data_IF_241653948527
#
_entry.id   IF_241653948527
#
_cell.length_a   1.000
_cell.length_b   1.000
_cell.length_c   1.000
_cell.angle_alpha   90.00
_cell.angle_beta   90.00
_cell.angle_gamma   90.00
#
_symmetry.space_group_name_H-M   'P 1'
#
loop_
_entity.id
_entity.type
_entity.pdbx_description
1 polymer ?
#
# COMPACT_ATOMS: atom_id res chain seq x y z
N UNK A 1 -83.83 21.22 -46.82
CA UNK A 1 -82.27 20.69 -46.99
C UNK A 1 -81.43 21.28 -46.23
N UNK A 2 -80.76 20.84 -45.30
CA UNK A 2 -79.56 21.44 -44.26
C UNK A 2 -78.50 20.76 -44.92
N UNK A 3 -77.35 22.04 -45.15
CA UNK A 3 -75.93 21.94 -45.50
C UNK A 3 -75.54 21.36 -44.12
N UNK A 4 -74.69 19.88 -44.17
CA UNK A 4 -73.45 19.31 -43.66
C UNK A 4 -72.14 19.91 -43.55
N UNK A 5 -71.92 20.38 -42.24
CA UNK A 5 -70.02 20.97 -42.13
C UNK A 5 -69.62 19.85 -41.52
N UNK A 6 -68.11 19.32 -42.25
CA UNK A 6 -67.27 18.54 -41.89
C UNK A 6 -66.68 18.75 -40.61
N UNK A 7 -66.93 18.30 -39.65
CA UNK A 7 -66.00 18.48 -38.13
C UNK A 7 -64.73 17.70 -38.66
N UNK A 8 -63.43 18.44 -38.30
CA UNK A 8 -62.57 18.01 -38.19
C UNK A 8 -61.76 17.55 -36.69
N UNK A 9 -61.50 16.48 -36.48
CA UNK A 9 -60.80 16.05 -35.13
C UNK A 9 -59.86 16.43 -34.57
N UNK A 10 -59.74 17.46 -33.40
CA UNK A 10 -58.37 17.98 -32.83
C UNK A 10 -57.48 17.04 -32.36
N UNK A 11 -56.66 17.46 -32.72
CA UNK A 11 -55.31 16.19 -32.05
C UNK A 11 -55.03 16.19 -31.04
N UNK A 12 -55.11 14.97 -30.36
CA UNK A 12 -54.60 14.38 -28.98
C UNK A 12 -53.56 14.23 -28.64
N UNK A 13 -52.52 15.33 -29.03
CA UNK A 13 -51.01 15.48 -28.67
C UNK A 13 -50.90 15.06 -26.89
N UNK A 14 -50.90 13.27 -26.62
CA UNK A 14 -50.11 12.83 -25.44
C UNK A 14 -48.72 12.87 -25.21
N UNK A 15 -48.42 13.93 -24.38
CA UNK A 15 -47.07 14.14 -24.41
C UNK A 15 -46.62 13.32 -23.40
N UNK A 16 -46.17 11.87 -22.75
CA UNK A 16 -45.35 10.66 -22.05
C UNK A 16 -44.20 12.09 -21.65
N UNK A 17 -44.32 12.66 -20.84
CA UNK A 17 -43.20 13.04 -19.80
C UNK A 17 -42.42 11.80 -19.17
N UNK A 18 -41.51 11.24 -20.16
CA UNK A 18 -40.72 10.13 -19.23
C UNK A 18 -39.60 10.71 -18.03
N UNK A 19 -40.03 10.99 -16.31
CA UNK A 19 -39.28 11.24 -15.75
C UNK A 19 -38.34 10.74 -15.97
N UNK A 20 -36.81 10.96 -15.94
CA UNK A 20 -35.79 10.21 -15.57
C UNK A 20 -35.42 10.28 -14.07
N UNK A 21 -35.98 9.62 -13.08
CA UNK A 21 -35.43 9.50 -11.84
C UNK A 21 -33.83 9.28 -12.08
N UNK A 22 -33.26 10.19 -11.95
CA UNK A 22 -31.36 10.04 -11.42
C UNK A 22 -31.67 9.24 -9.68
N UNK A 23 -31.54 8.32 -10.07
CA UNK A 23 -31.29 7.72 -9.23
C UNK A 23 -29.55 7.66 -8.78
N UNK A 24 -29.28 8.13 -7.90
CA UNK A 24 -28.30 8.83 -6.78
C UNK A 24 -27.73 7.38 -6.48
N UNK A 25 -26.63 6.09 -7.30
CA UNK A 25 -26.31 5.39 -6.99
C UNK A 25 -25.00 5.86 -6.14
N UNK A 26 -25.53 5.62 -4.62
CA UNK A 26 -24.69 5.59 -4.17
C UNK A 26 -23.72 4.52 -3.46
N UNK A 27 -22.48 4.68 -4.33
CA UNK A 27 -21.59 3.36 -3.98
C UNK A 27 -21.03 3.73 -2.48
N UNK A 28 -21.57 2.50 -2.30
CA UNK A 28 -21.05 2.02 -0.50
C UNK A 28 -19.52 2.32 -1.08
N UNK A 29 -18.60 3.08 -0.77
CA UNK A 29 -17.15 3.33 -0.48
C UNK A 29 -16.69 2.54 0.43
N UNK A 30 -16.38 1.38 0.68
CA UNK A 30 -15.82 0.48 1.78
C UNK A 30 -14.53 1.69 2.21
N UNK A 31 -14.35 1.86 3.38
CA UNK A 31 -13.13 2.72 3.79
C UNK A 31 -11.97 2.49 3.21
N UNK A 32 -10.90 3.36 3.11
CA UNK A 32 -9.75 3.13 2.43
C UNK A 32 -8.68 2.62 3.02
N UNK A 33 -9.49 3.45 4.73
CA UNK A 33 -7.85 3.82 5.64
C UNK A 33 -9.31 3.44 6.81
N UNK A 34 -8.36 2.45 7.55
CA UNK A 34 -8.61 2.22 9.29
C UNK A 34 -8.72 3.25 9.94
N UNK A 35 -9.27 3.22 11.38
CA UNK A 35 -9.38 4.43 12.03
C UNK A 35 -7.98 4.94 12.91
N UNK A 36 -6.78 4.43 12.63
CA UNK A 36 -5.83 5.09 12.92
C UNK A 36 -4.79 5.40 11.90
N UNK A 37 -5.61 5.21 10.51
CA UNK A 37 -5.27 5.94 8.99
C UNK A 37 -4.08 5.03 8.64
N UNK A 38 -4.33 3.90 8.65
CA UNK A 38 -3.45 2.52 8.16
C UNK A 38 -4.40 2.67 6.63
N UNK A 39 -3.64 2.30 5.31
CA UNK A 39 -4.48 1.76 4.23
C UNK A 39 -4.88 0.07 4.58
N UNK A 40 -5.82 -0.48 4.34
CA UNK A 40 -6.41 -1.78 4.31
C UNK A 40 -7.21 -2.05 3.51
N UNK A 41 -7.39 -1.31 2.12
CA UNK A 41 -7.57 -1.97 0.55
C UNK A 41 -6.94 -1.32 -0.60
N UNK A 42 -6.74 -1.90 -1.47
CA UNK A 42 -6.35 -1.34 -3.09
C UNK A 42 -4.73 -0.83 -2.51
N UNK A 43 -3.92 -2.31 -2.15
CA UNK A 43 -2.65 -1.98 -1.50
C UNK A 43 -1.77 -1.54 -2.95
N UNK A 44 -2.03 -2.07 -3.92
CA UNK A 44 -1.46 -1.69 -5.38
C UNK A 44 -2.02 -0.80 -6.11
N UNK A 45 -2.19 0.72 -5.44
CA UNK A 45 -2.40 1.96 -6.41
C UNK A 45 -1.81 3.52 -5.70
N UNK A 46 -1.97 3.71 -6.79
CA UNK A 46 -1.13 5.25 -6.60
C UNK A 46 -1.21 5.79 -5.16
N UNK A 47 0.47 5.91 -4.78
CA UNK A 47 1.04 6.32 -3.05
C UNK A 47 0.90 7.62 -3.27
N UNK A 48 0.87 8.19 -2.13
CA UNK A 48 1.44 9.63 -2.02
C UNK A 48 2.82 10.05 -1.92
N UNK A 49 3.14 11.55 -2.04
CA UNK A 49 4.33 11.87 -2.44
C UNK A 49 5.15 11.63 -1.27
N UNK A 50 4.79 12.08 0.51
CA UNK A 50 4.90 11.78 1.65
C UNK A 50 4.14 11.05 2.69
N UNK A 51 4.88 10.08 3.38
CA UNK A 51 4.97 9.64 4.37
C UNK A 51 4.58 9.85 5.77
N UNK A 52 3.81 9.81 6.78
CA UNK A 52 3.74 10.38 8.07
C UNK A 52 4.80 9.36 8.67
N UNK A 53 6.28 10.31 9.41
CA UNK A 53 7.15 9.48 10.30
C UNK A 53 8.19 9.21 9.28
N UNK A 54 8.23 9.49 8.22
CA UNK A 54 9.55 9.29 7.21
C UNK A 54 9.70 9.96 6.20
N UNK A 55 11.03 9.95 5.52
CA UNK A 55 11.20 10.76 4.78
C UNK A 55 11.15 9.91 3.11
N UNK A 56 11.02 10.33 2.26
CA UNK A 56 10.72 9.50 1.00
C UNK A 56 12.45 9.70 0.66
N UNK A 57 12.50 8.78 -0.08
CA UNK A 57 14.30 8.77 -0.43
C UNK A 57 14.06 7.90 -1.92
N UNK A 58 14.92 7.81 -3.03
CA UNK A 58 14.96 7.94 -4.36
C UNK A 58 16.20 6.71 -4.46
N UNK A 59 16.33 6.04 -6.15
CA UNK A 59 17.47 5.43 -5.94
C UNK A 59 18.81 5.76 -5.51
N UNK A 60 19.10 6.93 -6.09
CA UNK A 60 20.10 8.18 -5.81
C UNK A 60 20.57 8.08 -4.34
N UNK A 61 19.44 8.56 -3.78
CA UNK A 61 20.08 9.05 -2.09
C UNK A 61 19.91 7.60 -1.24
N UNK A 62 18.98 6.43 -1.61
CA UNK A 62 19.43 5.19 -0.63
C UNK A 62 20.87 4.71 -0.96
N UNK A 63 21.43 4.63 -1.80
CA UNK A 63 22.55 4.14 -2.43
C UNK A 63 23.45 5.43 -1.48
N UNK A 64 23.44 6.69 -1.34
CA UNK A 64 24.36 7.25 -0.70
C UNK A 64 23.88 7.00 0.86
N UNK A 65 22.85 6.57 1.23
CA UNK A 65 22.56 6.20 2.57
C UNK A 65 23.12 4.86 2.88
N UNK A 66 23.35 3.83 1.93
CA UNK A 66 23.70 2.16 2.24
C UNK A 66 25.58 2.65 2.36
N UNK A 67 25.82 4.18 1.67
CA UNK A 67 27.18 4.37 2.09
C UNK A 67 27.88 4.85 3.65
N UNK A 68 26.67 5.15 4.38
CA UNK A 68 26.89 5.76 5.33
C UNK A 68 26.96 5.32 6.83
N UNK A 69 28.19 5.61 8.22
CA UNK A 69 27.60 5.24 9.02
C UNK A 69 26.77 5.72 10.08
N UNK A 70 25.95 5.13 10.74
CA UNK A 70 25.34 3.69 10.86
C UNK A 70 24.57 3.50 9.07
N UNK A 71 24.99 2.55 8.85
CA UNK A 71 24.47 2.05 7.72
C UNK A 71 23.00 1.30 8.09
N UNK A 72 21.90 2.02 7.31
CA UNK A 72 20.68 1.62 7.28
C UNK A 72 20.00 -0.03 7.19
N UNK A 73 19.42 -0.15 8.42
CA UNK A 73 18.65 -1.30 8.14
C UNK A 73 17.78 -0.61 7.31
N UNK A 74 17.38 -2.11 6.31
CA UNK A 74 16.80 -2.28 4.78
C UNK A 74 15.44 -3.33 5.20
N UNK A 75 14.11 -2.76 5.21
CA UNK A 75 13.26 -3.80 5.32
C UNK A 75 12.33 -3.81 4.39
N UNK A 76 12.01 -5.18 3.39
CA UNK A 76 10.82 -5.33 2.62
C UNK A 76 9.74 -5.74 3.32
N UNK A 77 8.36 -5.18 2.90
CA UNK A 77 7.15 -5.56 3.44
C UNK A 77 6.54 -6.49 2.22
N UNK A 78 6.94 -6.79 1.22
CA UNK A 78 6.28 -7.32 -0.05
C UNK A 78 5.46 -8.78 0.57
N UNK A 79 4.37 -8.71 0.30
CA UNK A 79 3.22 -9.47 0.60
C UNK A 79 3.94 -11.18 0.18
N UNK A 80 3.84 -12.23 1.30
CA UNK A 80 3.97 -13.62 0.77
C UNK A 80 2.64 -14.21 1.16
N UNK A 81 2.41 -15.11 0.06
CA UNK A 81 0.97 -16.14 0.60
C UNK A 81 1.41 -16.52 2.42
N UNK A 82 0.61 -16.85 2.78
CA UNK A 82 0.59 -17.02 4.25
C UNK A 82 -0.47 -17.80 4.46
N UNK A 83 -0.54 -19.58 4.62
CA UNK A 83 -1.55 -20.56 4.79
C UNK A 83 -0.91 -21.83 5.59
N UNK A 84 -1.84 -22.52 6.20
CA UNK A 84 -1.76 -23.47 7.19
C UNK A 84 -0.33 -23.16 8.10
N UNK A 85 -0.09 -21.55 8.46
CA UNK A 85 1.02 -21.17 10.00
C UNK A 85 2.14 -21.54 8.87
N UNK A 86 2.01 -21.06 7.71
CA UNK A 86 3.66 -20.63 6.66
C UNK A 86 3.72 -20.26 5.78
N UNK A 87 4.74 -19.38 5.14
CA UNK A 87 4.41 -18.98 3.93
C UNK A 87 4.72 -19.83 2.96
N UNK A 88 4.09 -19.26 1.81
CA UNK A 88 3.98 -20.46 0.83
C UNK A 88 5.23 -20.09 -0.71
N UNK A 89 5.91 -20.35 -0.85
CA UNK A 89 6.63 -20.08 -2.25
C UNK A 89 6.32 -20.29 -3.40
N UNK A 90 5.76 -19.86 -3.76
CA UNK A 90 4.60 -19.86 -4.62
C UNK A 90 5.71 -19.24 -6.35
N UNK A 91 6.37 -17.89 -5.62
CA UNK A 91 6.76 -17.11 -7.05
C UNK A 91 8.51 -16.81 -6.24
N UNK A 92 9.48 -16.93 -6.97
CA UNK A 92 10.56 -16.22 -6.22
C UNK A 92 10.59 -14.88 -6.10
N UNK A 93 11.44 -14.48 -5.28
CA UNK A 93 11.77 -12.68 -4.27
C UNK A 93 12.63 -12.48 -4.18
N UNK A 94 13.23 -11.24 -4.84
CA UNK A 94 14.55 -11.04 -4.32
C UNK A 94 15.01 -9.34 -4.12
N UNK A 95 15.67 -9.13 -2.72
CA UNK A 95 15.68 -8.25 -2.26
C UNK A 95 16.79 -7.22 -2.48
N UNK A 96 16.67 -6.20 -2.44
CA UNK A 96 17.77 -4.96 -2.06
C UNK A 96 18.61 -5.49 -1.04
N UNK A 97 20.14 -5.71 -1.50
CA UNK A 97 21.16 -6.57 -0.70
C UNK A 97 21.42 -5.99 0.41
N UNK A 98 21.63 -7.13 1.47
CA UNK A 98 21.09 -6.93 3.14
C UNK A 98 19.76 -6.90 3.69
N UNK A 99 18.55 -6.68 3.03
CA UNK A 99 17.51 -6.67 3.41
C UNK A 99 16.91 -7.90 4.29
N UNK A 100 16.58 -7.25 5.25
CA UNK A 100 15.58 -8.62 5.95
C UNK A 100 14.20 -8.18 5.38
N UNK A 101 13.40 -9.67 4.95
CA UNK A 101 12.01 -9.23 4.88
C UNK A 101 10.81 -9.82 5.84
N UNK A 102 10.37 -8.58 6.10
CA UNK A 102 9.07 -9.20 7.09
C UNK A 102 8.04 -8.88 6.33
N UNK A 103 7.34 -9.79 5.63
CA UNK A 103 6.58 -10.10 4.80
C UNK A 103 5.18 -9.41 5.08
N UNK A 104 3.91 -9.30 4.88
CA UNK A 104 2.96 -9.25 5.05
C UNK A 104 2.89 -8.04 6.51
N UNK A 105 3.88 -7.31 6.92
CA UNK A 105 3.84 -6.69 8.02
C UNK A 105 3.32 -5.04 7.79
N UNK A 106 3.45 -5.12 6.14
CA UNK A 106 2.60 -3.63 5.96
C UNK A 106 0.84 -3.49 5.56
N UNK A 107 0.52 -4.92 5.77
CA UNK A 107 -1.28 -5.04 6.15
C UNK A 107 -1.67 -3.91 7.14
N UNK A 108 -2.88 -3.65 6.94
CA UNK A 108 -3.49 -2.16 7.45
C UNK A 108 -4.16 -2.77 8.54
N UNK A 109 -4.26 -3.83 8.71
CA UNK A 109 -5.14 -4.90 10.32
C UNK A 109 -4.10 -5.67 10.10
N UNK A 110 -3.32 -5.84 11.69
CA UNK A 110 -2.71 -6.56 11.75
C UNK A 110 -2.83 -7.37 13.25
N UNK A 111 -3.12 -8.85 13.11
CA UNK A 111 -3.65 -9.27 14.43
C UNK A 111 -1.77 -9.30 15.15
N UNK A 112 -2.55 -9.18 16.29
CA UNK A 112 -1.45 -9.32 17.81
C UNK A 112 -0.17 -9.89 17.58
N UNK A 113 0.00 -11.02 16.89
CA UNK A 113 1.06 -12.13 16.46
C UNK A 113 1.48 -11.63 15.94
N UNK A 114 1.10 -10.59 14.35
CA UNK A 114 1.32 -10.08 13.69
C UNK A 114 2.79 -8.90 13.56
N UNK A 115 1.74 -7.76 14.48
CA UNK A 115 2.44 -6.87 15.65
C UNK A 115 3.91 -7.23 16.16
N UNK A 116 3.62 -8.22 17.12
CA UNK A 116 4.74 -8.39 18.20
C UNK A 116 5.64 -9.37 17.14
N UNK A 117 5.28 -9.85 16.10
CA UNK A 117 6.64 -10.12 14.86
C UNK A 117 7.71 -8.84 14.52
N UNK A 118 6.53 -7.86 13.82
CA UNK A 118 7.05 -6.57 13.38
C UNK A 118 8.10 -5.99 14.46
N UNK A 119 7.85 -5.91 15.25
CA UNK A 119 8.22 -5.17 16.69
C UNK A 119 9.26 -5.98 16.65
N UNK A 120 9.40 -7.36 17.36
CA UNK A 120 10.33 -7.75 17.68
C UNK A 120 11.32 -7.79 16.73
N UNK A 121 11.41 -8.33 15.00
CA UNK A 121 12.42 -8.23 14.08
C UNK A 121 12.99 -6.91 13.67
N UNK A 122 12.26 -5.70 14.16
CA UNK A 122 12.78 -4.44 14.18
C UNK A 122 13.79 -4.33 15.06
N UNK A 123 13.08 -4.75 16.19
CA UNK A 123 14.18 -4.45 17.57
C UNK A 123 15.51 -5.50 17.38
N UNK A 124 15.43 -6.24 17.23
CA UNK A 124 16.82 -7.16 17.02
C UNK A 124 17.79 -6.64 15.73
N UNK A 125 16.66 -6.13 14.48
CA UNK A 125 17.67 -5.59 13.00
C UNK A 125 17.86 -3.85 13.51
N UNK A 126 18.09 -3.23 14.66
CA UNK A 126 18.19 -2.10 15.05
C UNK A 126 19.02 -2.42 16.84
N UNK A 127 18.92 -3.31 17.01
CA UNK A 127 19.89 -3.74 18.56
C UNK A 127 19.06 -3.35 19.46
N UNK A 128 17.50 -2.58 19.47
CA UNK A 128 16.79 -1.69 20.39
C UNK A 128 17.07 -0.52 20.22
N UNK A 129 17.83 0.22 19.41
CA UNK A 129 18.40 1.63 19.02
C UNK A 129 17.40 2.83 17.99
N UNK A 130 16.85 3.20 18.34
CA UNK A 130 15.51 4.12 18.10
C UNK A 130 15.78 5.23 16.63
N UNK A 131 17.04 5.41 16.89
CA UNK A 131 17.82 5.90 16.31
C UNK A 131 18.45 5.39 14.61
N UNK A 132 18.54 4.51 15.15
CA UNK A 132 19.33 3.73 14.05
C UNK A 132 18.57 3.73 12.35
N UNK A 133 18.52 3.87 11.33
CA UNK A 133 17.72 4.05 9.93
C UNK A 133 17.50 3.20 10.03
N UNK A 134 16.38 3.05 9.35
CA UNK A 134 15.54 2.25 8.79
C UNK A 134 15.07 2.56 7.37
N UNK A 135 15.17 1.73 6.48
CA UNK A 135 14.68 2.11 5.26
C UNK A 135 13.57 0.70 4.72
N UNK A 136 12.09 1.36 4.28
CA UNK A 136 11.19 0.48 4.17
C UNK A 136 10.83 0.63 2.80
N UNK A 137 10.54 -0.43 2.04
CA UNK A 137 9.83 -0.41 0.86
C UNK A 137 9.52 -1.93 0.16
N UNK A 138 8.84 -1.55 -0.46
CA UNK A 138 8.32 -2.87 -1.13
C UNK A 138 8.16 -2.86 -3.05
N UNK A 139 6.98 -2.40 -3.76
CA UNK A 139 7.07 -2.68 -5.40
C UNK A 139 6.46 -0.93 -5.12
N UNK A 140 6.46 -0.30 -6.65
CA UNK A 140 6.15 0.83 -7.03
C UNK A 140 4.66 0.74 -6.50
N UNK A 141 4.10 2.11 -6.22
CA UNK A 141 2.55 2.00 -6.25
C UNK A 141 2.15 1.31 -5.15
N UNK A 142 2.90 0.63 -3.79
CA UNK A 142 2.66 -0.11 -2.72
C UNK A 142 2.29 0.45 -1.51
N UNK A 143 1.38 0.27 -1.00
CA UNK A 143 1.13 0.83 0.49
C UNK A 143 1.57 0.17 1.50
N UNK A 144 1.99 -1.09 1.54
CA UNK A 144 2.56 -1.95 2.52
C UNK A 144 3.54 -1.26 3.04
N UNK A 145 4.53 -0.90 2.40
CA UNK A 145 5.62 -0.22 2.70
C UNK A 145 5.38 0.91 3.50
N UNK A 146 4.22 2.00 2.88
CA UNK A 146 4.16 3.11 3.84
C UNK A 146 3.30 2.66 4.67
N UNK A 147 2.81 1.96 5.16
CA UNK A 147 1.77 1.56 6.16
C UNK A 147 2.94 1.20 7.35
N UNK A 148 4.12 0.22 7.05
CA UNK A 148 5.25 -0.18 7.32
C UNK A 148 5.93 1.11 8.24
N UNK A 149 6.63 2.24 7.92
CA UNK A 149 6.85 3.29 7.82
C UNK A 149 6.01 4.03 9.06
N UNK A 150 4.57 4.67 9.31
CA UNK A 150 3.75 4.61 10.40
C UNK A 150 3.78 3.66 11.09
N UNK A 151 4.24 2.69 11.14
CA UNK A 151 3.69 1.69 11.88
C UNK A 151 5.54 1.54 13.08
N UNK A 152 6.00 1.62 12.68
CA UNK A 152 7.65 1.49 12.69
C UNK A 152 7.66 3.03 13.75
N UNK A 153 7.06 4.47 13.01
CA UNK A 153 7.35 5.52 13.69
C UNK A 153 5.96 5.53 15.35
N UNK A 154 5.17 5.08 15.30
CA UNK A 154 4.75 4.60 16.42
C UNK A 154 5.06 3.29 17.38
N UNK A 155 6.39 2.53 17.38
CA UNK A 155 6.80 1.85 17.73
C UNK A 155 8.39 2.97 18.45
N UNK A 156 7.99 4.42 18.27
CA UNK A 156 9.06 5.22 18.54
C UNK A 156 10.47 5.20 17.75
N UNK A 157 10.56 4.96 16.47
CA UNK A 157 11.88 4.91 15.47
C UNK A 157 11.38 6.56 15.27
N UNK A 158 12.78 7.19 14.72
CA UNK A 158 12.65 8.50 14.29
C UNK A 158 13.61 9.14 13.15
N UNK A 159 13.88 7.88 12.99
CA UNK A 159 15.44 8.34 11.47
C UNK A 159 14.81 7.10 10.39
N UNK A 160 13.93 7.47 10.34
CA UNK A 160 12.40 6.40 8.62
C UNK A 160 13.15 7.13 7.45
N UNK A 161 13.07 6.05 6.65
CA UNK A 161 13.15 6.56 5.40
C UNK A 161 11.98 5.39 4.68
N UNK A 162 11.33 5.80 3.55
CA UNK A 162 10.63 5.37 2.47
C UNK A 162 11.24 5.39 1.24
N UNK A 163 11.40 3.93 0.84
CA UNK A 163 11.76 3.39 -0.68
C UNK A 163 10.64 3.42 -1.18
N UNK A 164 9.94 4.67 -1.65
CA UNK A 164 8.54 4.31 -2.37
C UNK A 164 8.75 3.76 -3.55
N UNK A 165 9.39 4.11 -4.77
CA UNK A 165 9.37 3.09 -5.37
C UNK A 165 9.80 1.30 -5.57
N UNK A 166 10.44 1.22 -4.68
CA UNK A 166 11.26 0.10 -3.78
C UNK A 166 11.85 -0.44 -5.19
N UNK A 167 11.71 -2.13 -5.06
CA UNK A 167 12.34 -3.04 -5.84
C UNK A 167 12.26 -2.44 -7.25
N UNK A 168 11.32 -2.31 -7.74
CA UNK A 168 10.61 -1.80 -9.51
C UNK A 168 11.97 -0.77 -9.99
N UNK A 169 12.17 0.10 -8.70
CA UNK A 169 13.46 1.08 -9.28
C UNK A 169 14.52 0.70 -8.93
N UNK A 170 14.70 0.19 -8.29
CA UNK A 170 16.15 -0.64 -7.78
C UNK A 170 16.34 -1.27 -9.39
N UNK A 171 15.51 -2.54 -9.97
CA UNK A 171 15.96 -3.13 -11.03
C UNK A 171 16.07 -1.86 -12.19
N UNK A 172 15.40 -0.88 -12.10
CA UNK A 172 15.29 0.11 -13.61
C UNK A 172 16.56 0.49 -13.72
N UNK A 173 17.76 1.20 -12.27
CA UNK A 173 18.95 1.21 -12.23
C UNK A 173 19.52 -0.02 -12.53
N UNK A 174 19.04 -1.06 -13.01
CA UNK A 174 20.26 -2.51 -13.17
C UNK A 174 21.28 -2.46 -11.52
N UNK A 175 20.76 -2.72 -10.64
CA UNK A 175 21.34 -2.85 -9.24
C UNK A 175 21.00 -3.92 -8.93
N UNK A 176 21.49 -4.86 -8.16
CA UNK A 176 21.92 -5.89 -7.87
C UNK A 176 21.16 -6.33 -6.80
N UNK A 177 20.22 -7.61 -7.07
CA UNK A 177 19.51 -8.34 -6.10
C UNK A 177 19.88 -9.36 -5.45
N UNK A 178 18.96 -9.77 -4.47
CA UNK A 178 19.69 -11.33 -3.70
C UNK A 178 18.19 -11.91 -3.30
N UNK A 179 18.13 -13.40 -3.89
CA UNK A 179 17.47 -14.22 -3.61
C UNK A 179 16.98 -13.89 -2.42
N UNK A 180 15.45 -14.00 -1.82
CA UNK A 180 15.02 -13.77 -0.57
C UNK A 180 14.13 -14.75 0.30
N UNK A 181 14.10 -15.00 1.22
CA UNK A 181 12.86 -15.84 2.01
C UNK A 181 12.49 -14.83 3.16
N UNK A 182 11.77 -15.17 3.24
CA UNK A 182 10.55 -13.92 4.54
C UNK A 182 10.99 -14.48 5.82
N UNK A 183 11.39 -13.59 6.93
CA UNK A 183 11.45 -14.05 7.84
C UNK A 183 10.63 -15.14 8.93
N UNK A 184 10.63 -16.25 9.31
CA UNK A 184 9.94 -16.97 9.66
C UNK A 184 8.75 -16.04 10.73
N UNK A 185 7.42 -16.47 10.70
CA UNK A 185 6.58 -16.09 11.74
C UNK A 185 7.00 -17.03 12.96
N UNK A 186 7.00 -16.73 14.32
CA UNK A 186 6.85 -18.13 15.16
C UNK A 186 6.15 -18.38 15.77
#
# INVERSE_FOLDING_TARGET
MPCALPRLPRPLLAALSMSLTLGTAQADTAPLFSADGYRITLYRSPTPAQVDGGQVVDTATLQRLLSQQPRPVLIDVYRRQWLQGRFIEDEPHANLPGSLWLANTGDGELSPAWQAYFAHNLQSATAGHPDQPVVFYCRADCWLSWNAVKRAKALGYHNLYWYRDGVDAWQQANLPLQPAQPVPLP
#
